data_IF_794532317836
#
_entry.id   IF_794532317836
#
_cell.length_a   1.000
_cell.length_b   1.000
_cell.length_c   1.000
_cell.angle_alpha   90.00
_cell.angle_beta   90.00
_cell.angle_gamma   90.00
#
_symmetry.space_group_name_H-M   'P 1'
#
loop_
_entity.id
_entity.type
_entity.pdbx_description
1 polymer ?
#
# COMPACT_ATOMS: atom_id res chain seq x y z
N UNK A 1 -68.84 1.89 -30.60
CA UNK A 1 -67.58 2.60 -31.72
C UNK A 1 -66.70 3.58 -30.02
N UNK A 2 -65.45 2.30 -30.69
CA UNK A 2 -64.71 2.65 -29.41
C UNK A 2 -63.57 3.63 -28.80
N UNK A 3 -63.56 3.87 -27.72
CA UNK A 3 -62.84 4.52 -26.98
C UNK A 3 -61.40 4.51 -27.23
N UNK A 4 -60.45 5.26 -27.19
CA UNK A 4 -59.56 5.68 -27.63
C UNK A 4 -58.90 5.83 -26.34
N UNK A 5 -58.21 5.01 -25.35
CA UNK A 5 -57.57 5.23 -24.12
C UNK A 5 -55.93 5.57 -24.61
N UNK A 6 -55.34 7.19 -24.92
CA UNK A 6 -53.96 7.47 -24.79
C UNK A 6 -53.29 6.86 -23.61
N UNK A 7 -53.10 5.81 -23.21
CA UNK A 7 -51.64 5.84 -22.43
C UNK A 7 -50.66 6.37 -22.50
N UNK A 8 -50.37 7.76 -21.63
CA UNK A 8 -49.27 8.25 -21.66
C UNK A 8 -48.02 7.38 -20.62
N UNK A 9 -46.90 6.80 -21.57
CA UNK A 9 -46.00 6.28 -20.28
C UNK A 9 -45.15 7.17 -20.74
N UNK A 10 -45.00 7.79 -18.98
CA UNK A 10 -43.71 8.31 -18.55
C UNK A 10 -42.46 7.97 -18.25
N UNK A 11 -41.72 7.56 -18.96
CA UNK A 11 -40.03 7.03 -19.01
C UNK A 11 -39.35 8.00 -17.78
N UNK A 12 -39.68 7.31 -16.90
CA UNK A 12 -38.92 7.69 -15.46
C UNK A 12 -37.37 7.43 -15.96
N UNK A 13 -36.25 8.24 -17.14
CA UNK A 13 -35.16 8.69 -16.74
C UNK A 13 -34.27 8.08 -15.68
N UNK A 14 -34.15 7.04 -15.51
CA UNK A 14 -33.23 6.96 -13.70
C UNK A 14 -31.82 7.05 -14.33
N UNK A 15 -31.05 8.53 -14.41
CA UNK A 15 -30.20 8.82 -14.13
C UNK A 15 -29.44 8.42 -13.18
N UNK A 16 -29.03 6.38 -13.03
CA UNK A 16 -28.14 6.29 -12.39
C UNK A 16 -26.51 6.96 -12.08
N UNK A 17 -26.45 8.50 -11.26
CA UNK A 17 -24.99 9.05 -11.17
C UNK A 17 -24.32 7.82 -10.56
N UNK A 18 -23.74 7.23 -11.34
CA UNK A 18 -22.63 6.27 -10.60
C UNK A 18 -21.54 7.18 -10.36
N UNK A 19 -21.50 7.45 -9.10
CA UNK A 19 -20.44 7.84 -8.20
C UNK A 19 -19.04 6.97 -8.20
N UNK A 20 -17.91 7.25 -9.43
CA UNK A 20 -16.50 6.90 -9.62
C UNK A 20 -15.42 7.31 -9.04
N UNK A 21 -15.84 6.35 -7.61
CA UNK A 21 -15.17 6.41 -6.88
C UNK A 21 -13.12 6.43 -7.54
N UNK A 22 -12.70 7.14 -7.55
CA UNK A 22 -11.50 7.01 -7.69
C UNK A 22 -10.26 6.01 -7.14
N UNK A 23 -9.85 4.99 -6.92
CA UNK A 23 -9.15 4.44 -6.92
C UNK A 23 -7.97 5.46 -6.42
N UNK A 24 -7.12 5.64 -5.48
CA UNK A 24 -5.92 6.35 -4.90
C UNK A 24 -5.38 5.52 -4.88
N UNK A 25 -3.40 5.92 -6.08
CA UNK A 25 -2.20 5.25 -5.55
C UNK A 25 -1.57 5.85 -5.17
N UNK A 26 -0.64 5.64 -3.75
CA UNK A 26 0.62 5.83 -3.56
C UNK A 26 1.69 5.26 -3.78
N UNK A 27 2.17 5.61 -4.82
CA UNK A 27 3.87 4.93 -4.74
C UNK A 27 4.67 5.94 -4.47
N UNK A 28 5.41 5.65 -4.09
CA UNK A 28 7.27 5.60 -3.51
C UNK A 28 8.35 5.05 -4.03
N UNK A 29 8.76 5.78 -4.89
CA UNK A 29 10.68 4.96 -5.62
C UNK A 29 11.63 5.60 -4.65
N UNK A 30 12.58 4.47 -4.09
CA UNK A 30 14.01 5.49 -3.73
C UNK A 30 14.71 4.50 -4.48
N UNK A 31 15.26 5.15 -5.19
CA UNK A 31 17.16 4.69 -5.92
C UNK A 31 18.04 5.55 -5.19
N UNK A 32 19.02 4.36 -4.74
CA UNK A 32 20.12 5.33 -4.17
C UNK A 32 21.52 4.40 -4.07
N UNK A 33 22.34 4.87 -4.84
CA UNK A 33 23.47 4.22 -5.68
C UNK A 33 24.58 4.92 -4.51
N UNK A 34 25.52 3.64 -4.02
CA UNK A 34 26.42 3.63 -2.90
C UNK A 34 27.47 3.86 -3.81
N UNK A 35 28.85 4.69 -3.86
CA UNK A 35 30.77 4.07 -4.39
C UNK A 35 31.00 3.29 -3.42
N UNK A 36 31.55 2.32 -4.01
CA UNK A 36 31.94 2.19 -5.73
C UNK A 36 31.06 1.86 -6.00
N UNK A 37 30.22 0.19 -5.83
CA UNK A 37 29.52 -0.40 -6.36
C UNK A 37 28.34 -0.84 -5.88
N UNK A 38 27.60 0.04 -4.70
CA UNK A 38 26.56 -0.52 -4.29
C UNK A 38 25.40 0.60 -5.04
N UNK A 39 24.18 -0.38 -4.74
CA UNK A 39 22.29 0.69 -4.93
C UNK A 39 21.61 -0.20 -3.73
N UNK A 40 20.56 0.93 -3.49
CA UNK A 40 19.37 0.49 -2.94
C UNK A 40 18.03 1.42 -3.37
N UNK A 41 17.25 -0.08 -3.97
CA UNK A 41 16.00 0.04 -4.05
C UNK A 41 15.21 -0.24 -3.43
N UNK A 42 13.47 0.72 -3.39
CA UNK A 42 12.59 0.64 -2.48
C UNK A 42 11.67 1.36 -3.11
N UNK A 43 10.27 0.38 -3.50
CA UNK A 43 9.08 0.52 -4.27
C UNK A 43 8.37 0.61 -2.97
N UNK A 44 7.59 1.11 -2.77
CA UNK A 44 5.83 1.25 -1.91
C UNK A 44 4.67 1.48 -2.74
N UNK A 45 4.50 0.54 -2.42
CA UNK A 45 2.59 1.30 -3.84
C UNK A 45 2.02 0.89 -2.61
N UNK A 46 0.64 1.91 -2.17
CA UNK A 46 -0.36 1.49 -1.27
C UNK A 46 -1.79 1.63 -2.28
N UNK A 47 -2.85 1.20 -2.17
CA UNK A 47 -3.83 1.62 -3.40
C UNK A 47 -5.16 1.49 -2.01
N UNK A 48 -5.52 2.68 -2.48
CA UNK A 48 -6.65 2.94 -1.50
C UNK A 48 -8.16 3.03 -2.35
N UNK A 49 -9.36 2.61 -1.95
CA UNK A 49 -10.40 2.80 -2.59
C UNK A 49 -11.17 3.33 -1.31
N UNK A 50 -12.10 4.30 -1.48
CA UNK A 50 -12.86 4.94 -0.11
C UNK A 50 -11.83 5.41 0.89
N UNK A 51 -10.56 5.83 0.56
CA UNK A 51 -9.75 6.14 1.82
C UNK A 51 -9.46 4.63 2.64
N UNK A 52 -10.07 3.57 2.60
CA UNK A 52 -9.79 2.49 3.15
C UNK A 52 -8.19 1.71 2.52
N UNK A 53 -7.48 1.30 2.96
CA UNK A 53 -6.37 0.80 2.25
C UNK A 53 -7.03 -0.57 1.83
N UNK A 54 -6.82 -1.05 0.74
CA UNK A 54 -7.27 -1.76 0.26
C UNK A 54 -5.56 -3.13 -0.40
N UNK A 55 -4.68 -2.43 -0.72
CA UNK A 55 -3.23 -2.94 -1.11
C UNK A 55 -1.98 -2.54 -0.49
N UNK A 56 -1.15 -3.06 0.10
CA UNK A 56 0.15 -2.44 0.15
C UNK A 56 0.79 -3.66 -0.32
N UNK A 57 1.38 -3.39 -1.67
CA UNK A 57 3.12 -3.97 -2.16
C UNK A 57 3.99 -3.32 -2.08
N UNK A 58 5.11 -3.95 -1.21
CA UNK A 58 6.53 -3.71 -0.91
C UNK A 58 7.66 -4.26 -1.51
N UNK A 59 8.24 -3.48 -2.61
CA UNK A 59 9.98 -4.48 -3.00
C UNK A 59 11.18 -3.70 -2.67
N UNK A 60 11.69 -4.44 -1.67
CA UNK A 60 12.98 -3.43 -1.68
C UNK A 60 14.69 -4.98 -2.28
N UNK A 61 15.54 -3.61 -2.37
CA UNK A 61 16.01 -4.59 -2.98
C UNK A 61 17.66 -4.04 -2.64
N UNK A 62 18.99 -4.46 -2.65
CA UNK A 62 20.36 -4.02 -2.16
C UNK A 62 21.06 -4.82 -2.49
N UNK A 63 22.00 -4.25 -3.63
CA UNK A 63 22.76 -4.54 -4.01
C UNK A 63 24.53 -4.33 -3.28
N UNK A 64 25.47 -5.21 -3.05
CA UNK A 64 26.24 -4.36 -2.43
C UNK A 64 27.64 -5.48 -2.86
N UNK A 65 29.17 -4.50 -3.23
CA UNK A 65 30.03 -4.71 -3.77
C UNK A 65 30.27 -5.52 -5.36
N UNK A 66 31.60 -5.65 -5.58
CA UNK A 66 31.89 -6.32 -7.15
C UNK A 66 31.75 -7.40 -7.33
N UNK A 67 31.28 -8.08 -6.53
CA UNK A 67 30.85 -9.41 -6.65
C UNK A 67 28.90 -9.43 -7.06
N UNK A 68 27.94 -8.19 -6.16
CA UNK A 68 27.13 -7.72 -6.93
C UNK A 68 26.17 -8.78 -5.99
N UNK A 69 25.95 -8.74 -4.62
CA UNK A 69 25.15 -9.80 -3.63
C UNK A 69 23.97 -8.88 -3.46
N UNK A 70 23.07 -9.33 -3.89
CA UNK A 70 21.79 -8.78 -4.27
C UNK A 70 20.74 -9.15 -2.62
N UNK A 71 20.28 -8.47 -2.16
CA UNK A 71 19.28 -8.90 -0.94
C UNK A 71 18.29 -8.38 -1.42
N UNK A 72 16.84 -8.68 -1.34
CA UNK A 72 15.28 -8.47 -1.58
C UNK A 72 14.62 -8.61 -0.28
N UNK A 73 13.62 -7.91 -0.37
CA UNK A 73 12.16 -8.08 0.21
C UNK A 73 11.13 -8.04 -0.47
N UNK A 74 10.21 -8.95 -0.39
CA UNK A 74 8.85 -8.49 -0.81
C UNK A 74 7.94 -9.13 -0.45
N UNK A 75 6.72 -8.11 -0.16
CA UNK A 75 5.59 -8.21 0.87
C UNK A 75 4.29 -7.36 -0.42
N UNK A 76 3.41 -8.87 -0.47
CA UNK A 76 2.25 -8.49 -1.16
C UNK A 76 1.23 -8.52 0.30
N UNK A 77 0.80 -7.88 1.04
CA UNK A 77 -0.38 -8.24 1.95
C UNK A 77 -1.33 -9.12 1.46
N UNK A 78 -1.86 -8.81 0.60
CA UNK A 78 -3.60 -9.37 -0.12
C UNK A 78 -3.15 -10.59 0.01
N UNK A 79 -1.72 -11.15 -0.43
CA UNK A 79 -1.66 -12.67 -1.16
C UNK A 79 -1.25 -13.41 0.64
N UNK A 80 -0.99 -12.33 1.76
CA UNK A 80 -0.86 -13.15 2.71
C UNK A 80 -1.91 -14.02 3.74
N UNK A 81 -3.28 -13.50 3.30
CA UNK A 81 -4.72 -13.80 3.79
C UNK A 81 -4.87 -15.53 3.57
N UNK A 82 -5.38 -16.02 4.60
CA UNK A 82 -6.47 -15.29 5.75
C UNK A 82 -5.42 -14.87 6.92
N UNK A 83 -3.89 -15.13 6.95
CA UNK A 83 -3.21 -15.09 7.62
C UNK A 83 -2.80 -12.99 8.21
N UNK A 84 -3.84 -12.05 8.15
CA UNK A 84 -3.87 -10.89 8.15
C UNK A 84 -4.82 -10.10 9.01
N UNK A 85 -4.66 -9.68 9.90
CA UNK A 85 -5.74 -8.51 10.35
C UNK A 85 -5.37 -7.26 10.45
N UNK A 86 -6.19 -6.33 9.34
CA UNK A 86 -6.73 -5.05 9.58
C UNK A 86 -7.05 -4.28 10.37
N UNK A 87 -6.53 -3.24 11.06
CA UNK A 87 -7.46 -2.12 11.42
C UNK A 87 -7.57 -1.11 11.19
N UNK A 88 -8.51 -0.40 10.45
CA UNK A 88 -8.40 1.06 10.12
C UNK A 88 -9.10 1.89 11.24
N UNK A 89 -8.76 2.92 11.34
CA UNK A 89 -9.27 4.38 12.21
C UNK A 89 -9.18 5.56 11.75
N UNK A 90 -10.10 6.07 10.95
CA UNK A 90 -9.67 7.31 10.26
C UNK A 90 -8.87 7.24 8.91
N UNK A 91 -7.18 7.68 9.53
CA UNK A 91 -6.42 8.26 8.94
C UNK A 91 -5.33 7.11 8.79
N UNK A 92 -5.35 6.12 10.06
CA UNK A 92 -4.73 5.29 10.58
C UNK A 92 -4.89 3.93 10.62
N UNK A 93 -3.62 2.60 9.85
CA UNK A 93 -4.38 1.47 9.25
C UNK A 93 -3.02 0.69 9.97
N UNK A 94 -3.50 -0.01 10.50
CA UNK A 94 -2.73 -0.72 11.17
C UNK A 94 -2.67 -2.25 10.78
N UNK A 95 -1.43 -3.23 10.73
CA UNK A 95 -1.52 -4.25 9.78
C UNK A 95 -0.87 -5.22 10.97
N UNK A 96 -1.27 -6.35 11.30
CA UNK A 96 -0.82 -8.07 11.43
C UNK A 96 -0.73 -8.62 10.56
N UNK A 97 0.50 -9.57 10.44
CA UNK A 97 0.72 -10.49 10.00
C UNK A 97 0.51 -11.82 10.62
N UNK A 98 0.73 -13.00 9.68
CA UNK A 98 0.72 -14.25 11.09
C UNK A 98 1.26 -14.23 12.20
N UNK A 99 2.69 -14.14 12.51
CA UNK A 99 3.42 -14.01 13.03
C UNK A 99 3.42 -13.76 14.43
N UNK A 100 2.63 -12.28 14.45
CA UNK A 100 2.04 -11.41 15.56
C UNK A 100 0.83 -10.95 15.47
N UNK A 101 -0.09 -11.91 15.36
CA UNK A 101 -1.40 -12.04 14.94
C UNK A 101 -1.96 -11.71 16.94
N UNK A 102 -1.24 -12.43 17.70
CA UNK A 102 -1.44 -12.30 19.32
C UNK A 102 -0.84 -11.03 19.94
N UNK A 103 0.35 -10.79 19.11
CA UNK A 103 0.67 -9.61 20.01
C UNK A 103 -0.06 -8.09 19.70
N UNK A 104 0.31 -7.17 20.35
CA UNK A 104 -0.07 -5.48 20.56
C UNK A 104 -0.13 -5.06 19.62
N UNK A 105 1.72 -4.69 18.80
CA UNK A 105 1.70 -3.89 18.56
C UNK A 105 1.84 -4.86 16.47
N UNK A 106 1.59 -3.72 15.95
CA UNK A 106 0.75 -4.07 14.52
C UNK A 106 2.67 -4.15 13.77
N UNK A 107 2.61 -5.59 12.56
CA UNK A 107 4.13 -5.30 11.30
C UNK A 107 3.89 -4.09 10.69
N UNK A 108 2.61 -3.05 11.00
CA UNK A 108 2.71 -2.37 9.50
C UNK A 108 1.75 -1.16 10.37
N UNK A 109 2.21 0.09 10.71
CA UNK A 109 1.27 1.16 10.64
C UNK A 109 1.17 2.26 9.51
N UNK A 110 0.28 2.84 9.09
CA UNK A 110 0.03 3.42 8.12
C UNK A 110 -0.41 4.90 8.73
N UNK A 111 -0.19 5.93 8.42
CA UNK A 111 -0.87 7.08 9.08
C UNK A 111 -1.25 8.21 8.05
N UNK A 112 -2.24 8.37 6.94
CA UNK A 112 -2.07 9.54 6.12
C UNK A 112 -2.89 10.66 6.59
N UNK A 113 -1.79 11.53 6.53
CA UNK A 113 -2.11 13.46 6.71
C UNK A 113 -2.45 14.00 5.68
N UNK A 114 -3.48 14.92 4.74
CA UNK A 114 -3.43 15.30 3.75
C UNK A 114 -2.58 14.73 2.71
N UNK A 115 -1.95 15.16 1.88
CA UNK A 115 -1.43 14.64 0.76
C UNK A 115 0.14 13.84 1.48
N UNK A 116 0.43 13.73 2.71
CA UNK A 116 1.77 13.14 3.29
C UNK A 116 1.00 11.72 3.82
N UNK A 117 2.18 10.19 3.25
CA UNK A 117 1.56 9.45 3.72
C UNK A 117 2.94 9.04 4.75
N UNK A 118 3.01 7.88 6.05
CA UNK A 118 3.88 7.48 6.83
C UNK A 118 3.73 6.13 7.00
N UNK A 119 4.60 5.57 6.40
CA UNK A 119 4.75 3.76 6.81
C UNK A 119 5.60 3.58 7.59
N UNK A 120 5.40 3.11 8.79
CA UNK A 120 6.45 2.11 9.59
C UNK A 120 6.22 1.17 9.75
N UNK A 121 7.42 0.21 9.49
CA UNK A 121 7.65 -1.00 9.27
C UNK A 121 7.98 -1.48 10.68
N UNK A 122 7.29 -2.51 11.70
CA UNK A 122 7.79 -2.93 12.43
C UNK A 122 8.42 -4.86 12.81
N UNK A 123 8.92 -4.42 11.19
CA UNK A 123 9.29 -6.15 10.58
C UNK A 123 10.40 -6.15 10.77
N UNK A 124 11.06 -6.77 11.29
CA UNK A 124 12.58 -7.38 11.72
C UNK A 124 12.96 -8.72 10.63
N UNK A 125 13.80 -9.42 11.01
CA UNK A 125 14.39 -10.63 10.03
C UNK A 125 12.97 -11.24 9.74
N UNK A 126 11.88 -11.38 8.85
CA UNK A 126 10.53 -12.10 8.03
C UNK A 126 10.67 -13.33 7.29
N UNK A 127 9.71 -13.67 6.96
CA UNK A 127 9.97 -14.91 5.93
C UNK A 127 10.19 -13.79 4.06
N UNK A 128 9.40 -12.76 4.44
CA UNK A 128 9.19 -11.91 3.24
C UNK A 128 10.72 -10.87 2.56
N UNK A 129 11.71 -11.59 3.64
CA UNK A 129 13.25 -11.11 3.20
C UNK A 129 13.85 -12.26 2.60
N UNK A 130 14.68 -12.19 1.91
CA UNK A 130 16.19 -12.94 1.70
C UNK A 130 17.19 -12.77 2.92
N UNK A 131 17.96 -13.92 2.88
CA UNK A 131 19.25 -13.52 3.89
C UNK A 131 19.49 -12.17 3.48
N UNK A 132 19.99 -11.37 4.85
CA UNK A 132 20.52 -10.34 4.97
C UNK A 132 19.97 -8.64 4.39
N UNK A 133 18.58 -9.20 3.91
CA UNK A 133 17.72 -8.27 3.76
C UNK A 133 16.78 -7.56 4.73
N UNK A 134 16.51 -6.35 4.39
CA UNK A 134 15.72 -5.53 5.70
C UNK A 134 14.82 -4.98 5.72
N UNK A 135 13.51 -4.85 5.93
CA UNK A 135 12.74 -3.94 5.78
C UNK A 135 13.18 -2.71 6.19
N UNK A 136 12.58 -1.30 5.55
CA UNK A 136 12.72 -0.15 6.24
C UNK A 136 11.97 -0.08 7.46
N UNK A 137 12.31 0.70 8.79
CA UNK A 137 11.99 1.16 9.74
C UNK A 137 10.21 2.47 9.15
N UNK A 138 11.18 2.95 8.13
CA UNK A 138 9.73 3.82 7.63
C UNK A 138 10.55 4.52 6.53
N UNK A 139 9.07 4.54 5.85
CA UNK A 139 8.85 5.43 4.38
C UNK A 139 7.69 6.48 4.84
N UNK A 140 8.25 7.94 3.95
CA UNK A 140 7.64 9.04 4.14
C UNK A 140 7.04 9.68 2.31
N UNK A 141 6.27 9.33 2.38
CA UNK A 141 5.77 10.23 0.96
C UNK A 141 5.61 11.42 1.45
N UNK A 142 6.04 12.57 0.87
CA UNK A 142 5.99 14.00 1.15
C UNK A 142 4.97 14.43 -0.01
N UNK A 143 4.17 15.73 0.94
CA UNK A 143 3.40 16.48 -0.50
C UNK A 143 3.83 16.97 -1.37
N UNK A 144 5.01 17.01 -1.44
CA UNK A 144 5.92 17.84 -2.62
C UNK A 144 6.27 15.65 -3.53
N UNK A 145 5.69 15.16 -3.87
CA UNK A 145 5.79 14.04 -4.54
C UNK A 145 7.37 13.15 -4.41
N UNK A 146 7.90 13.46 -3.02
CA UNK A 146 8.78 12.75 -3.18
C UNK A 146 8.96 11.92 -1.62
N UNK A 147 9.83 10.96 -1.62
CA UNK A 147 10.36 9.93 -0.73
C UNK A 147 11.38 9.95 -0.09
N UNK A 148 11.37 9.35 1.65
CA UNK A 148 12.17 9.51 2.58
C UNK A 148 11.90 7.96 2.80
N UNK A 149 13.07 7.44 3.41
CA UNK A 149 13.08 6.02 3.83
C UNK A 149 14.29 6.22 4.55
N UNK A 150 14.16 5.55 5.85
CA UNK A 150 14.75 5.06 6.96
C UNK A 150 14.77 3.77 7.03
N UNK A 151 16.32 3.46 7.11
CA UNK A 151 16.31 1.45 7.13
C UNK A 151 16.46 1.98 8.82
#
# INVERSE_FOLDING_TARGET
MHKSLTAFIAMLSLSAFSSTFASEVVICDNDKQFRPKGSREVHLKLTFKRNILQRLEYLGSTVSGEEGGAYSCSLDVQRCTPKTLWKTNGTSTKIWLEENLTQEDPNIEILVSGKSTDVKMYMGQTPYCGFGAEFPTRITKLPNGSCRVAF
#
